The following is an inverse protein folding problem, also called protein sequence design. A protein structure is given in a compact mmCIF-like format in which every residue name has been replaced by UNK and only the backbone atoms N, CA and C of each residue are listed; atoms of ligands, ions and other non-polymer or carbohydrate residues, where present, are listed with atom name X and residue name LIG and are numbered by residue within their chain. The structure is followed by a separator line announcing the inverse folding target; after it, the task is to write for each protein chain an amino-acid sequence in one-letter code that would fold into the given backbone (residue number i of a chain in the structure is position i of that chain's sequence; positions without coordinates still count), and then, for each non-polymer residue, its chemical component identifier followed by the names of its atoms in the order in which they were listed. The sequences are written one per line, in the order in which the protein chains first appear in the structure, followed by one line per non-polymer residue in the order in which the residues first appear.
data_IF_200667211934
#
_entry.id   IF_200667211934
#
_cell.length_a   1.000
_cell.length_b   1.000
_cell.length_c   1.000
_cell.angle_alpha   90.00
_cell.angle_beta   90.00
_cell.angle_gamma   90.00
#
_symmetry.space_group_name_H-M   'P 1'
#
loop_
_entity.id
_entity.type
_entity.pdbx_description
1 polymer ?
#
# COMPACT_ATOMS: atom_id res chain seq x y z
N UNK A 1 -27.56 46.78 1.73
CA UNK A 1 -26.08 46.88 2.51
C UNK A 1 -25.86 47.20 0.85
N UNK A 2 -24.85 48.46 0.48
CA UNK A 2 -24.50 48.82 -1.05
C UNK A 2 -23.00 47.72 -0.94
N UNK A 3 -23.12 47.57 -2.42
CA UNK A 3 -21.75 46.79 -2.62
C UNK A 3 -20.42 47.55 -2.09
N UNK A 4 -20.20 48.91 -2.46
CA UNK A 4 -19.23 49.72 -2.13
C UNK A 4 -18.87 49.84 -0.62
N UNK A 5 -19.97 49.39 0.39
CA UNK A 5 -19.33 49.25 1.85
C UNK A 5 -18.97 48.22 2.23
N UNK A 6 -19.22 46.70 1.63
CA UNK A 6 -18.75 45.73 1.71
C UNK A 6 -17.83 45.76 1.28
N UNK A 7 -17.33 46.21 0.05
CA UNK A 7 -16.01 46.45 -0.81
C UNK A 7 -15.21 46.81 0.51
N UNK A 8 -15.35 48.48 0.82
CA UNK A 8 -14.64 49.33 2.08
C UNK A 8 -14.56 48.61 3.22
N UNK A 9 -15.21 47.84 3.78
CA UNK A 9 -15.27 46.60 4.89
C UNK A 9 -14.13 46.04 4.83
N UNK A 10 -13.90 44.91 3.97
CA UNK A 10 -13.41 44.05 3.54
C UNK A 10 -11.96 44.73 3.40
N UNK A 11 -11.19 45.56 3.19
CA UNK A 11 -10.47 46.35 2.43
C UNK A 11 -10.09 46.64 4.11
N UNK A 12 -10.73 47.52 4.81
CA UNK A 12 -9.69 48.13 5.97
C UNK A 12 -9.46 46.76 7.05
N UNK A 13 -10.66 45.43 7.11
CA UNK A 13 -10.48 44.53 7.87
C UNK A 13 -8.90 43.93 7.00
N UNK A 14 -8.61 43.82 6.01
CA UNK A 14 -7.42 43.40 5.12
C UNK A 14 -6.34 44.06 5.62
N UNK A 15 -6.66 45.79 5.47
CA UNK A 15 -5.28 46.47 6.17
C UNK A 15 -4.72 46.21 7.71
N UNK A 16 -5.99 46.37 8.50
CA UNK A 16 -6.01 46.09 9.69
C UNK A 16 -5.15 44.13 10.19
N UNK A 17 -5.66 43.42 9.65
CA UNK A 17 -5.02 42.38 10.20
C UNK A 17 -3.34 42.00 9.24
N UNK A 18 -3.37 42.40 8.32
CA UNK A 18 -1.82 42.98 8.04
C UNK A 18 -1.37 42.92 8.62
N UNK A 19 -1.31 45.09 9.40
CA UNK A 19 -0.92 45.43 10.03
C UNK A 19 -0.82 44.97 11.78
N UNK A 20 -1.50 44.04 11.70
CA UNK A 20 -1.37 42.80 13.51
C UNK A 20 -0.59 42.33 13.36
N UNK A 21 -0.03 41.31 12.11
CA UNK A 21 0.36 40.55 11.71
C UNK A 21 2.09 40.81 11.44
N UNK A 22 2.15 42.29 11.00
CA UNK A 22 3.53 43.13 10.97
C UNK A 22 4.04 43.07 12.69
N UNK A 23 2.77 43.65 13.09
CA UNK A 23 3.36 43.92 14.80
C UNK A 23 3.77 42.70 15.43
N UNK A 24 3.33 41.56 15.26
CA UNK A 24 3.43 40.10 16.39
C UNK A 24 4.87 39.64 15.41
N UNK A 25 4.89 39.73 14.33
CA UNK A 25 6.36 39.21 13.68
C UNK A 25 7.50 39.96 13.68
N UNK A 26 7.49 41.55 13.74
CA UNK A 26 8.61 41.84 14.22
C UNK A 26 8.94 42.38 15.79
N UNK A 27 7.55 41.86 16.65
CA UNK A 27 8.38 41.57 17.80
C UNK A 27 8.97 40.36 18.19
N UNK A 28 8.74 39.07 17.60
CA UNK A 28 9.48 37.96 17.42
C UNK A 28 11.01 37.68 16.93
N UNK A 29 10.88 39.05 15.89
CA UNK A 29 12.35 39.09 14.96
C UNK A 29 13.85 39.27 16.11
N UNK A 30 14.54 38.60 16.37
CA UNK A 30 15.76 39.51 16.94
C UNK A 30 16.61 40.79 15.94
N UNK A 31 15.82 41.39 16.14
CA UNK A 31 16.15 42.42 15.00
C UNK A 31 15.19 43.49 13.66
N UNK A 32 15.97 44.27 12.98
CA UNK A 32 15.26 45.45 12.34
C UNK A 32 14.34 44.19 11.47
N UNK A 33 13.03 44.15 11.38
CA UNK A 33 12.13 43.72 10.50
C UNK A 33 11.83 44.48 9.48
N UNK A 34 12.31 44.73 8.27
CA UNK A 34 12.22 45.06 7.25
C UNK A 34 11.49 44.48 6.54
N UNK A 35 10.70 45.43 5.61
CA UNK A 35 9.16 45.61 4.42
C UNK A 35 9.75 44.15 3.18
N UNK A 36 11.21 43.70 2.96
CA UNK A 36 11.79 42.73 2.39
C UNK A 36 11.41 41.47 3.09
N UNK A 37 11.25 41.69 4.41
CA UNK A 37 11.67 40.09 5.36
C UNK A 37 9.69 39.99 5.03
N UNK A 38 9.01 40.86 5.23
CA UNK A 38 7.34 40.76 5.32
C UNK A 38 7.42 39.87 4.15
N UNK A 39 7.48 40.86 3.07
CA UNK A 39 7.54 40.33 1.66
C UNK A 39 7.66 38.50 1.76
N UNK A 40 8.67 38.48 2.05
CA UNK A 40 9.07 36.80 1.76
C UNK A 40 7.96 36.48 2.59
N UNK A 41 8.01 36.46 4.17
CA UNK A 41 6.81 35.24 4.92
C UNK A 41 5.31 35.78 4.12
N UNK A 42 5.20 36.45 3.68
CA UNK A 42 3.82 36.66 2.71
C UNK A 42 3.96 35.66 1.66
N UNK A 43 5.24 35.60 0.74
CA UNK A 43 5.19 34.38 -0.62
C UNK A 43 5.62 33.10 0.39
N UNK A 44 6.20 32.88 1.10
CA UNK A 44 5.91 31.37 1.73
C UNK A 44 4.66 31.16 2.40
N UNK A 45 4.13 32.20 3.21
CA UNK A 45 2.69 31.24 3.48
C UNK A 45 1.64 30.77 1.97
N UNK A 46 1.84 32.00 1.65
CA UNK A 46 1.14 32.02 -0.12
C UNK A 46 1.27 30.81 -0.94
N UNK A 47 3.03 30.76 -0.68
CA UNK A 47 3.16 29.22 -1.30
C UNK A 47 2.61 27.99 -0.70
N UNK A 48 2.77 27.99 0.94
CA UNK A 48 2.45 26.95 1.79
C UNK A 48 0.60 26.72 1.41
N UNK A 49 0.15 27.83 1.26
CA UNK A 49 -1.77 27.56 1.01
C UNK A 49 -1.71 26.96 -0.63
N UNK A 50 -0.94 27.53 -1.08
CA UNK A 50 -1.19 26.71 -2.72
C UNK A 50 -0.86 25.15 -2.51
N UNK A 51 0.19 24.83 -1.78
CA UNK A 51 0.81 23.77 -1.52
C UNK A 51 0.03 23.05 -0.94
N UNK A 52 -0.90 23.28 0.18
CA UNK A 52 -2.22 22.84 0.99
C UNK A 52 -3.53 23.00 -0.25
N UNK A 53 -3.21 23.57 -1.08
CA UNK A 53 -4.90 23.05 -2.05
C UNK A 53 -4.29 22.31 -3.29
N UNK A 54 -3.36 22.36 -3.82
CA UNK A 54 -2.57 21.27 -4.65
C UNK A 54 -2.69 19.59 -3.83
N UNK A 55 -2.43 19.66 -2.43
CA UNK A 55 -2.27 18.41 -1.73
C UNK A 55 -3.67 18.18 -1.96
N UNK A 56 -4.33 18.89 -1.12
CA UNK A 56 -6.23 18.97 -0.76
C UNK A 56 -6.68 18.08 -2.13
N UNK A 57 -6.41 18.98 -3.30
CA UNK A 57 -6.94 18.65 -4.85
C UNK A 57 -6.66 17.15 -5.16
N UNK A 58 -5.30 17.01 -5.12
CA UNK A 58 -4.64 15.53 -4.94
C UNK A 58 -5.45 14.51 -4.37
N UNK A 59 -5.14 14.69 -3.14
CA UNK A 59 -5.92 13.64 -2.14
C UNK A 59 -7.79 13.55 -2.71
N UNK A 60 -8.48 14.55 -3.03
CA UNK A 60 -9.58 14.22 -3.05
C UNK A 60 -9.94 13.75 -4.10
N UNK A 61 -9.06 13.61 -5.69
CA UNK A 61 -9.01 13.09 -6.78
C UNK A 61 -8.19 11.66 -6.68
N UNK A 62 -7.24 11.46 -5.53
CA UNK A 62 -6.90 10.16 -5.37
C UNK A 62 -8.54 9.43 -4.57
N UNK A 63 -9.00 10.21 -3.85
CA UNK A 63 -10.25 9.70 -3.26
C UNK A 63 -11.11 8.74 -3.84
N UNK A 64 -11.75 9.71 -5.09
CA UNK A 64 -12.94 9.94 -5.83
C UNK A 64 -12.29 8.76 -6.94
N UNK A 65 -10.93 8.36 -7.36
CA UNK A 65 -10.35 7.19 -7.86
C UNK A 65 -10.52 6.01 -7.22
N UNK A 66 -10.57 6.21 -5.77
CA UNK A 66 -10.50 4.93 -4.86
C UNK A 66 -11.72 4.86 -4.63
N UNK A 67 -12.97 5.58 -4.67
CA UNK A 67 -14.51 5.18 -4.65
C UNK A 67 -14.74 4.88 -5.79
N UNK A 68 -14.36 5.41 -6.86
CA UNK A 68 -14.99 4.81 -8.69
C UNK A 68 -14.09 3.04 -8.78
N UNK A 69 -13.49 2.50 -7.80
CA UNK A 69 -12.79 1.28 -7.70
C UNK A 69 -12.32 0.57 -8.82
N UNK A 70 -11.95 -0.11 -8.82
CA UNK A 70 -10.87 -1.33 -9.78
C UNK A 70 -11.14 -0.97 -11.16
N UNK A 71 -12.96 -0.98 -11.28
CA UNK A 71 -13.18 -0.70 -13.22
C UNK A 71 -12.07 0.32 -13.92
N UNK A 72 -12.19 1.62 -13.41
CA UNK A 72 -11.40 2.47 -14.02
C UNK A 72 -9.96 2.33 -14.43
N UNK A 73 -9.50 1.06 -13.80
CA UNK A 73 -7.84 0.61 -14.14
C UNK A 73 -8.13 -1.15 -15.00
N UNK A 74 -9.18 -1.16 -15.61
CA UNK A 74 -9.48 -2.56 -16.37
C UNK A 74 -9.15 -1.73 -17.64
N UNK A 75 -7.56 -2.27 -18.27
CA UNK A 75 -6.95 -2.45 -19.74
C UNK A 75 -7.88 -2.79 -20.51
N UNK A 76 -8.29 -1.99 -22.03
CA UNK A 76 -8.36 -2.02 -23.42
C UNK A 76 -7.91 -3.57 -23.07
N UNK A 77 -8.81 -4.49 -23.93
CA UNK A 77 -8.81 -5.61 -24.87
C UNK A 77 -7.53 -5.58 -25.70
N UNK A 78 -6.98 -6.78 -25.38
CA UNK A 78 -5.73 -7.06 -26.39
C UNK A 78 -6.35 -7.00 -28.04
N UNK A 79 -5.89 -7.06 -28.94
CA UNK A 79 -5.92 -7.18 -30.43
C UNK A 79 -6.93 -8.74 -30.23
N UNK A 80 -8.04 -8.24 -31.15
CA UNK A 80 -8.36 -9.88 -31.66
C UNK A 80 -9.12 -10.50 -30.41
N UNK A 81 -9.04 -9.72 -28.85
CA UNK A 81 -10.22 -9.96 -27.65
C UNK A 81 -11.35 -9.10 -27.84
N UNK A 82 -12.18 -9.61 -26.90
CA UNK A 82 -13.64 -8.83 -26.43
C UNK A 82 -13.67 -8.91 -25.40
N UNK A 83 -14.38 -7.88 -24.67
CA UNK A 83 -14.16 -7.32 -23.21
C UNK A 83 -15.96 -7.93 -22.74
N UNK A 84 -16.41 -8.04 -21.73
CA UNK A 84 -17.62 -8.60 -21.65
C UNK A 84 -17.54 -8.39 -20.02
N UNK A 85 -19.10 -8.07 -19.55
CA UNK A 85 -19.23 -7.47 -17.91
C UNK A 85 -20.27 -8.91 -17.92
N UNK A 86 -20.36 -8.90 -16.30
CA UNK A 86 -21.25 -9.88 -15.71
C UNK A 86 -22.47 -10.10 -15.75
N UNK A 87 -22.91 -8.64 -16.30
CA UNK A 87 -23.92 -8.77 -16.60
C UNK A 87 -24.65 -9.62 -17.41
N UNK A 88 -23.65 -9.63 -18.41
CA UNK A 88 -23.69 -10.66 -19.82
C UNK A 88 -23.85 -12.38 -19.33
N UNK A 89 -24.59 -12.42 -18.38
CA UNK A 89 -24.17 -13.98 -18.01
C UNK A 89 -24.76 -15.46 -18.90
N UNK A 90 -25.36 -14.78 -19.63
CA UNK A 90 -26.11 -15.69 -21.11
C UNK A 90 -24.36 -15.91 -21.82
N UNK A 91 -23.68 -15.09 -22.31
CA UNK A 91 -22.36 -15.61 -23.34
C UNK A 91 -21.28 -16.53 -22.39
N UNK A 92 -21.45 -17.17 -22.78
CA UNK A 92 -20.30 -18.29 -23.08
C UNK A 92 -19.05 -18.02 -22.65
N UNK A 93 -18.25 -17.18 -22.84
CA UNK A 93 -16.98 -16.81 -22.02
C UNK A 93 -17.31 -16.49 -20.58
N UNK A 94 -18.41 -15.85 -20.05
CA UNK A 94 -19.00 -15.23 -18.14
C UNK A 94 -19.23 -16.55 -18.34
N UNK A 95 -20.24 -17.24 -18.51
CA UNK A 95 -19.94 -18.64 -18.44
C UNK A 95 -19.15 -19.48 -17.73
N UNK A 96 -18.00 -19.42 -18.94
CA UNK A 96 -17.07 -20.00 -18.69
C UNK A 96 -16.00 -19.37 -17.19
N UNK A 97 -16.18 -17.97 -16.80
CA UNK A 97 -15.42 -17.48 -16.27
C UNK A 97 -16.06 -17.82 -14.76
N UNK A 98 -17.15 -17.77 -14.69
CA UNK A 98 -17.84 -17.96 -13.85
C UNK A 98 -17.60 -19.75 -13.05
N UNK A 99 -17.13 -20.66 -13.65
CA UNK A 99 -16.53 -21.71 -14.23
C UNK A 99 -15.15 -21.68 -13.26
N UNK A 100 -14.60 -20.53 -12.81
CA UNK A 100 -13.00 -20.64 -12.01
C UNK A 100 -13.49 -20.30 -10.89
N UNK A 101 -14.79 -20.81 -10.19
CA UNK A 101 -15.34 -20.84 -8.86
C UNK A 101 -14.74 -19.22 -8.10
N UNK A 102 -15.55 -17.89 -8.72
CA UNK A 102 -15.34 -16.90 -7.39
C UNK A 102 -15.37 -17.71 -6.41
N UNK A 103 -14.35 -17.01 -5.75
CA UNK A 103 -13.54 -16.49 -4.41
C UNK A 103 -14.67 -15.07 -4.12
N UNK A 104 -15.47 -14.85 -3.56
CA UNK A 104 -15.81 -13.62 -3.00
C UNK A 104 -14.88 -12.69 -2.31
N UNK A 105 -14.39 -11.81 -2.03
CA UNK A 105 -13.30 -10.91 -1.55
C UNK A 105 -14.34 -10.57 -0.61
N UNK A 106 -13.95 -11.42 0.87
CA UNK A 106 -14.16 -11.00 1.87
C UNK A 106 -14.30 -9.17 2.28
N UNK A 107 -13.59 -8.26 2.06
CA UNK A 107 -13.39 -7.67 2.44
C UNK A 107 -13.48 -5.79 1.42
N UNK A 108 -14.30 -6.63 0.02
CA UNK A 108 -14.62 -5.23 -0.51
C UNK A 108 -16.25 -5.13 -0.70
N UNK A 109 -16.94 -6.79 -0.08
CA UNK A 109 -18.29 -6.86 -0.02
C UNK A 109 -18.57 -7.20 1.81
N UNK A 110 -19.83 -6.01 2.17
CA UNK A 110 -20.07 -6.19 3.77
C UNK A 110 -20.39 -7.71 3.77
N UNK A 111 -20.26 -8.58 4.83
CA UNK A 111 -20.90 -10.15 5.32
C UNK A 111 -22.09 -10.08 4.20
N UNK A 112 -23.35 -9.29 4.98
CA UNK A 112 -24.35 -8.58 4.51
C UNK A 112 -24.37 -8.82 3.36
N UNK A 113 -23.65 -7.55 2.18
CA UNK A 113 -23.50 -7.71 0.62
C UNK A 113 -23.47 -9.22 0.08
N UNK A 114 -22.90 -10.36 0.79
CA UNK A 114 -22.81 -11.59 0.25
C UNK A 114 -23.67 -12.56 0.55
N UNK A 115 -24.31 -12.32 1.80
CA UNK A 115 -25.31 -13.08 2.51
C UNK A 115 -26.55 -12.52 1.80
N UNK A 116 -26.80 -11.43 1.20
CA UNK A 116 -28.10 -10.94 0.44
C UNK A 116 -28.19 -11.22 -1.33
N UNK A 117 -26.14 -11.45 -1.59
CA UNK A 117 -25.94 -12.02 -2.87
C UNK A 117 -26.47 -12.98 -3.19
N UNK A 118 -26.03 -13.89 -2.36
CA UNK A 118 -26.29 -15.47 -1.89
C UNK A 118 -28.21 -15.65 -2.52
N UNK A 119 -28.86 -14.71 -1.05
CA UNK A 119 -29.88 -14.38 -1.08
C UNK A 119 -31.06 -14.38 -2.33
N UNK A 120 -30.84 -13.50 -3.16
CA UNK A 120 -30.99 -12.66 -4.12
C UNK A 120 -30.34 -13.25 -5.52
N UNK A 121 -29.77 -14.58 -5.68
CA UNK A 121 -29.65 -15.01 -6.76
C UNK A 121 -28.44 -14.41 -7.65
N UNK A 122 -27.76 -15.49 -9.10
CA UNK A 122 -26.65 -15.09 -9.67
C UNK A 122 -26.76 -13.46 -10.01
N UNK A 123 -27.85 -12.74 -10.40
CA UNK A 123 -27.69 -11.75 -10.97
C UNK A 123 -27.40 -10.43 -9.86
N UNK A 124 -27.48 -10.69 -8.59
CA UNK A 124 -26.83 -9.74 -7.74
C UNK A 124 -25.48 -10.04 -7.09
N UNK A 125 -25.06 -11.15 -7.46
CA UNK A 125 -23.44 -11.48 -7.42
C UNK A 125 -22.80 -11.30 -8.56
N UNK A 126 -23.36 -11.15 -9.84
CA UNK A 126 -22.89 -10.79 -11.23
C UNK A 126 -22.82 -8.84 -10.57
N UNK A 127 -23.76 -8.11 -10.60
CA UNK A 127 -23.65 -6.41 -10.38
C UNK A 127 -22.35 -6.60 -9.53
N UNK A 128 -21.90 -7.57 -8.08
CA UNK A 128 -20.86 -7.37 -7.60
C UNK A 128 -19.94 -7.34 -8.28
N UNK A 129 -19.47 -8.49 -8.86
CA UNK A 129 -18.54 -9.06 -9.43
C UNK A 129 -17.93 -8.20 -11.41
N UNK A 130 -19.04 -7.65 -11.50
CA UNK A 130 -18.84 -6.17 -12.52
C UNK A 130 -17.94 -5.26 -12.10
N UNK A 131 -18.44 -4.79 -10.71
CA UNK A 131 -17.91 -3.54 -10.31
C UNK A 131 -16.39 -3.85 -9.83
N UNK A 132 -15.67 -4.80 -9.95
CA UNK A 132 -14.59 -4.84 -9.53
C UNK A 132 -13.58 -6.01 -11.04
N UNK A 133 -14.21 -6.03 -11.60
CA UNK A 133 -13.63 -7.61 -12.84
C UNK A 133 -14.13 -7.43 -14.10
N UNK A 134 -13.93 -7.94 -14.84
CA UNK A 134 -14.67 -8.18 -16.62
C UNK A 134 -13.67 -9.05 -16.91
N UNK A 135 -14.42 -9.62 -17.63
CA UNK A 135 -13.54 -10.95 -18.87
C UNK A 135 -13.19 -10.83 -19.89
N UNK A 136 -12.38 -11.00 -20.57
CA UNK A 136 -11.59 -10.84 -21.51
C UNK A 136 -11.61 -12.40 -22.44
N UNK A 137 -12.47 -12.49 -23.82
CA UNK A 137 -11.81 -13.31 -24.31
C UNK A 137 -11.24 -13.23 -25.48
N UNK A 138 -10.44 -14.21 -26.05
CA UNK A 138 -10.22 -14.64 -27.48
C UNK A 138 -9.25 -15.87 -28.13
N UNK A 139 -9.01 -15.46 -29.05
CA UNK A 139 -8.06 -17.00 -29.84
C UNK A 139 -6.71 -17.15 -29.33
N UNK A 140 -6.30 -18.33 -28.74
CA UNK A 140 -5.55 -18.80 -28.29
C UNK A 140 -4.96 -19.93 -29.00
N UNK A 141 -3.39 -20.19 -28.44
CA UNK A 141 -2.99 -21.31 -29.45
C UNK A 141 -3.75 -22.54 -29.09
N UNK A 142 -4.70 -23.16 -28.56
CA UNK A 142 -5.48 -23.96 -27.69
C UNK A 142 -6.61 -24.18 -27.63
N UNK A 143 -6.98 -22.99 -28.50
CA UNK A 143 -8.36 -22.82 -28.93
C UNK A 143 -8.75 -21.36 -28.13
N UNK A 144 -10.32 -20.93 -28.09
CA UNK A 144 -10.74 -19.79 -26.97
C UNK A 144 -10.00 -19.79 -25.69
N UNK A 145 -9.29 -18.79 -25.55
CA UNK A 145 -8.80 -18.50 -24.18
C UNK A 145 -9.76 -17.80 -23.67
N UNK A 146 -9.63 -17.81 -22.15
CA UNK A 146 -10.58 -16.45 -21.24
C UNK A 146 -9.84 -16.32 -19.68
N UNK A 147 -10.13 -15.11 -19.71
CA UNK A 147 -9.05 -14.20 -18.80
C UNK A 147 -10.20 -13.66 -18.24
N UNK A 148 -10.24 -14.00 -16.52
CA UNK A 148 -11.13 -13.07 -16.07
C UNK A 148 -10.38 -11.92 -15.13
N UNK A 149 -10.05 -11.22 -14.90
CA UNK A 149 -9.37 -9.76 -14.54
C UNK A 149 -10.47 -9.31 -13.03
N UNK A 150 -10.21 -9.38 -11.84
CA UNK A 150 -10.61 -8.47 -10.61
C UNK A 150 -8.86 -7.34 -10.29
N UNK A 151 -9.81 -6.36 -10.05
CA UNK A 151 -8.82 -5.41 -9.51
C UNK A 151 -10.07 -4.62 -7.95
N UNK A 152 -9.37 -5.16 -7.61
CA UNK A 152 -10.04 -4.70 -5.63
C UNK A 152 -9.25 -3.87 -4.95
N UNK A 153 -9.85 -2.97 -4.13
CA UNK A 153 -9.02 -1.82 -3.31
C UNK A 153 -9.14 -2.31 -1.72
N UNK A 154 -8.51 -2.70 -1.40
CA UNK A 154 -8.76 -3.26 0.23
C UNK A 154 -8.69 -2.06 1.13
N UNK A 155 -9.60 -1.25 1.64
CA UNK A 155 -9.30 -0.89 2.59
C UNK A 155 -8.55 -1.26 3.41
N UNK A 156 -7.36 0.10 4.53
CA UNK A 156 -6.68 0.03 5.52
C UNK A 156 -7.46 -0.69 6.58
N UNK A 157 -7.49 -2.01 7.45
CA UNK A 157 -8.41 -2.54 8.54
C UNK A 157 -8.49 -1.70 9.52
N UNK A 158 -9.55 -1.74 10.40
CA UNK A 158 -10.19 -1.22 11.40
C UNK A 158 -9.65 -1.88 12.61
N UNK A 159 -8.05 -1.87 12.98
CA UNK A 159 -7.70 -2.34 13.82
C UNK A 159 -7.82 -2.28 15.41
N UNK A 160 -8.27 -1.05 15.78
CA UNK A 160 -8.94 -0.35 16.69
C UNK A 160 -10.11 -0.40 17.20
N UNK A 161 -11.10 -2.02 16.41
CA UNK A 161 -11.94 -2.79 16.99
C UNK A 161 -11.84 -4.20 17.35
N UNK A 162 -12.79 -4.70 18.27
CA UNK A 162 -12.53 -6.14 18.00
C UNK A 162 -13.12 -7.15 16.96
N UNK A 163 -14.32 -6.16 16.08
CA UNK A 163 -14.33 -6.76 14.48
C UNK A 163 -13.20 -6.89 14.00
N UNK A 164 -12.83 -5.63 13.89
CA UNK A 164 -11.30 -5.53 12.38
C UNK A 164 -10.04 -6.35 13.08
N UNK A 165 -9.82 -6.60 14.35
CA UNK A 165 -9.05 -7.39 14.85
C UNK A 165 -9.06 -9.33 14.67
N UNK A 166 -10.53 -9.49 15.32
CA UNK A 166 -10.91 -10.64 14.64
C UNK A 166 -10.50 -10.99 13.31
N UNK A 167 -11.37 -10.23 12.53
CA UNK A 167 -11.27 -10.34 10.85
C UNK A 167 -9.85 -10.52 10.15
N UNK A 168 -8.92 -9.84 10.77
CA UNK A 168 -7.76 -9.48 10.75
C UNK A 168 -6.90 -10.85 10.84
N UNK A 169 -7.17 -11.63 12.04
CA UNK A 169 -6.18 -12.75 12.30
C UNK A 169 -7.04 -13.61 11.50
N UNK A 170 -8.68 -13.72 11.47
CA UNK A 170 -9.09 -15.24 10.41
C UNK A 170 -8.54 -14.92 8.85
N UNK A 171 -8.28 -13.89 8.89
CA UNK A 171 -7.58 -13.37 7.03
C UNK A 171 -6.37 -13.82 7.03
N UNK A 172 -5.60 -13.40 8.39
CA UNK A 172 -4.14 -14.04 8.56
C UNK A 172 -3.83 -15.36 8.24
N UNK A 173 -4.71 -16.09 8.90
CA UNK A 173 -4.72 -17.39 9.23
C UNK A 173 -5.54 -18.20 7.88
N UNK A 174 -6.24 -17.59 7.17
CA UNK A 174 -7.15 -18.21 5.81
C UNK A 174 -5.74 -17.98 4.62
N UNK A 175 -4.70 -16.95 4.70
CA UNK A 175 -3.81 -17.16 3.84
C UNK A 175 -2.56 -17.25 3.90
N UNK A 176 -2.47 -18.03 5.65
CA UNK A 176 -1.58 -18.77 5.65
C UNK A 176 -1.27 -20.38 5.11
N UNK A 177 -2.80 -20.69 4.77
CA UNK A 177 -3.19 -21.83 4.25
C UNK A 177 -2.66 -22.26 2.72
N UNK A 178 -3.00 -21.00 2.32
CA UNK A 178 -2.53 -21.03 0.54
C UNK A 178 -1.33 -21.38 0.41
N UNK A 179 -1.53 -22.27 -0.60
CA UNK A 179 0.27 -22.56 -1.33
C UNK A 179 0.25 -21.54 -2.37
N UNK A 180 1.26 -21.09 -2.68
CA UNK A 180 1.49 -20.08 -3.42
C UNK A 180 2.84 -20.67 -4.15
N UNK A 181 2.85 -20.38 -5.62
CA UNK A 181 4.18 -19.99 -5.67
C UNK A 181 4.60 -19.06 -7.16
N UNK A 182 5.66 -18.60 -7.29
CA UNK A 182 6.16 -17.29 -8.10
C UNK A 182 5.73 -17.57 -9.38
N UNK A 183 5.31 -16.82 -9.99
CA UNK A 183 4.84 -16.76 -11.25
C UNK A 183 5.99 -15.63 -11.97
N UNK A 184 5.56 -14.05 -12.16
CA UNK A 184 6.45 -13.51 -12.77
C UNK A 184 6.23 -11.91 -11.99
N UNK A 185 7.42 -11.21 -12.04
CA UNK A 185 6.88 -9.77 -11.54
C UNK A 185 6.43 -8.71 -12.81
N UNK A 186 5.90 -7.53 -12.62
CA UNK A 186 5.60 -6.75 -13.92
C UNK A 186 5.49 -5.24 -12.96
N UNK A 187 6.32 -4.77 -13.83
CA UNK A 187 6.58 -3.00 -13.11
C UNK A 187 6.90 -3.17 -11.41
N UNK A 188 7.37 -4.18 -11.16
CA UNK A 188 7.32 -3.70 -9.99
C UNK A 188 6.46 -4.83 -9.06
N UNK A 189 5.30 -5.36 -9.32
CA UNK A 189 4.83 -5.82 -8.74
C UNK A 189 5.00 -7.33 -8.98
N UNK A 190 4.82 -8.21 -8.01
CA UNK A 190 5.15 -9.94 -7.83
C UNK A 190 3.57 -10.04 -7.98
N UNK A 191 3.47 -11.58 -8.94
CA UNK A 191 2.22 -12.13 -9.02
C UNK A 191 2.67 -13.36 -8.58
N UNK A 192 1.81 -14.13 -8.23
CA UNK A 192 2.35 -15.50 -7.55
C UNK A 192 1.13 -16.42 -7.61
N UNK A 193 0.91 -17.36 -8.57
CA UNK A 193 0.34 -18.71 -8.63
C UNK A 193 -0.23 -19.21 -7.50
N UNK A 194 -1.38 -18.95 -7.17
CA UNK A 194 -2.29 -19.79 -6.26
C UNK A 194 -2.74 -21.12 -6.28
N UNK A 195 -2.23 -21.93 -6.33
CA UNK A 195 -2.37 -23.47 -6.42
C UNK A 195 -3.21 -24.59 -5.66
N UNK A 196 -3.31 -24.13 -4.34
CA UNK A 196 -4.38 -25.10 -3.76
C UNK A 196 -4.68 -24.46 -2.59
N UNK A 197 -5.68 -24.33 -2.06
CA UNK A 197 -6.47 -23.60 -0.75
C UNK A 197 -6.27 -25.46 0.30
N UNK A 198 -5.63 -25.22 0.81
CA UNK A 198 -5.65 -26.82 2.27
C UNK A 198 -7.00 -26.84 2.36
N UNK A 199 -7.99 -25.77 2.89
CA UNK A 199 -9.23 -26.29 3.59
C UNK A 199 -10.37 -26.62 2.36
N UNK A 200 -10.25 -27.04 0.86
CA UNK A 200 -10.71 -27.49 -0.15
C UNK A 200 -10.24 -28.85 0.12
N UNK A 201 -11.07 -30.00 0.45
CA UNK A 201 -10.96 -31.92 0.65
C UNK A 201 -11.24 -32.03 -1.00
N UNK A 202 -10.89 -31.63 -1.99
CA UNK A 202 -11.00 -31.93 -3.47
C UNK A 202 -9.93 -31.55 -4.19
N UNK A 203 -8.50 -32.66 -4.05
CA UNK A 203 -7.39 -32.90 -4.93
C UNK A 203 -7.52 -32.40 -5.52
N UNK A 204 -8.19 -32.06 -6.70
CA UNK A 204 -8.70 -31.92 -8.41
C UNK A 204 -7.91 -30.28 -8.55
N UNK A 205 -6.67 -30.61 -9.15
CA UNK A 205 -6.09 -29.46 -10.44
C UNK A 205 -7.12 -28.59 -10.29
N UNK A 206 -7.18 -27.51 -9.84
CA UNK A 206 -7.86 -26.25 -10.63
C UNK A 206 -8.09 -26.15 -12.72
N UNK A 207 -8.76 -26.49 -12.63
CA UNK A 207 -8.81 -26.31 -14.29
C UNK A 207 -8.61 -25.55 -15.08
N UNK A 208 -8.05 -23.99 -14.15
CA UNK A 208 -7.55 -22.94 -13.84
C UNK A 208 -6.83 -22.73 -13.37
N UNK A 209 -5.82 -21.30 -13.31
CA UNK A 209 -4.64 -20.69 -13.42
C UNK A 209 -5.36 -19.67 -12.44
N UNK A 210 -4.49 -19.39 -10.96
CA UNK A 210 -5.46 -18.14 -10.32
C UNK A 210 -4.04 -17.15 -9.65
N UNK A 211 -4.15 -16.01 -10.43
CA UNK A 211 -2.52 -15.59 -10.01
C UNK A 211 -3.06 -14.31 -9.53
N UNK A 212 -2.22 -13.62 -8.40
CA UNK A 212 -2.76 -12.59 -7.38
C UNK A 212 -1.15 -12.17 -7.14
N UNK A 213 -1.45 -10.43 -7.68
CA UNK A 213 -0.55 -9.92 -7.62
C UNK A 213 -1.22 -8.43 -6.48
N UNK A 214 -0.37 -7.93 -5.48
CA UNK A 214 -0.57 -6.96 -4.67
C UNK A 214 0.32 -5.55 -4.52
N UNK A 215 -0.31 -4.47 -4.08
CA UNK A 215 0.29 -3.39 -4.41
C UNK A 215 -0.09 -2.85 -2.93
N UNK A 216 0.76 -2.40 -2.13
CA UNK A 216 0.37 -1.83 -0.88
C UNK A 216 0.72 -3.01 0.13
N UNK A 217 0.39 -2.59 1.44
CA UNK A 217 0.42 -2.97 2.46
C UNK A 217 -0.65 -2.44 3.55
N UNK A 218 -1.45 -3.45 4.41
CA UNK A 218 -3.17 -2.44 5.02
C UNK A 218 -4.05 -2.21 3.53
N UNK A 219 -3.44 -0.79 3.75
CA UNK A 219 -4.17 -0.57 2.05
C UNK A 219 -3.82 -0.84 0.92
N UNK A 220 -4.24 -1.73 0.59
CA UNK A 220 -4.07 -2.68 -0.79
C UNK A 220 -4.50 -2.55 -2.04
N UNK A 221 -4.44 -2.46 -3.23
CA UNK A 221 -4.40 -3.34 -4.52
C UNK A 221 -4.85 -4.31 -4.99
N UNK A 222 -5.22 -5.09 -4.76
CA UNK A 222 -4.97 -6.29 -5.11
C UNK A 222 -5.33 -6.72 -6.30
N UNK A 223 -4.79 -7.56 -7.28
CA UNK A 223 -5.12 -7.95 -9.15
C UNK A 223 -5.44 -9.10 -8.60
N UNK A 224 -6.48 -10.04 -8.99
CA UNK A 224 -6.53 -11.32 -9.90
C UNK A 224 -6.55 -11.62 -10.95
N UNK A 225 -6.47 -12.93 -11.07
CA UNK A 225 -6.45 -13.13 -12.38
C UNK A 225 -6.40 -14.26 -12.54
N UNK A 226 -7.75 -15.06 -12.78
CA UNK A 226 -8.34 -16.30 -13.29
C UNK A 226 -8.55 -16.37 -15.03
N UNK A 227 -7.99 -17.71 -15.08
CA UNK A 227 -7.34 -17.81 -16.44
C UNK A 227 -7.32 -19.18 -16.92
N UNK A 228 -7.29 -19.87 -18.04
CA UNK A 228 -6.90 -20.92 -18.39
C UNK A 228 -6.08 -20.50 -19.98
N UNK A 229 -5.85 -19.20 -19.98
CA UNK A 229 -4.59 -18.86 -20.85
C UNK A 229 -3.28 -19.37 -21.20
N UNK A 230 -2.58 -19.61 -21.75
CA UNK A 230 -1.38 -19.71 -21.81
C UNK A 230 -0.49 -18.88 -21.47
N UNK A 231 0.53 -18.75 -21.20
CA UNK A 231 1.76 -18.03 -20.56
C UNK A 231 2.10 -16.46 -21.08
N UNK A 232 2.55 -16.92 -22.36
CA UNK A 232 2.32 -15.79 -24.12
C UNK A 232 1.18 -14.77 -23.55
N UNK A 233 -0.03 -15.14 -23.44
CA UNK A 233 -1.01 -14.31 -23.49
C UNK A 233 -1.35 -13.71 -21.89
N UNK A 234 -0.99 -14.51 -21.23
CA UNK A 234 -1.02 -13.83 -19.41
C UNK A 234 -0.31 -12.59 -19.11
N UNK A 235 1.09 -12.85 -19.55
CA UNK A 235 2.42 -11.71 -20.02
C UNK A 235 1.96 -10.72 -20.71
N UNK A 236 1.44 -10.94 -21.64
CA UNK A 236 1.37 -9.70 -22.54
C UNK A 236 -0.29 -8.99 -21.91
N UNK A 237 -0.95 -9.65 -21.39
CA UNK A 237 -2.33 -8.79 -20.99
C UNK A 237 -1.78 -8.47 -19.09
N UNK A 238 -1.07 -8.84 -18.62
CA UNK A 238 -0.52 -8.28 -17.55
C UNK A 238 0.52 -6.89 -17.78
N UNK A 239 1.13 -7.12 -18.56
CA UNK A 239 1.88 -6.28 -19.18
C UNK A 239 1.34 -4.74 -19.44
N UNK A 240 0.18 -5.23 -19.39
CA UNK A 240 -0.61 -3.77 -20.33
C UNK A 240 -1.17 -3.30 -18.88
N UNK A 241 -1.29 -3.68 -18.10
CA UNK A 241 -2.01 -2.69 -16.79
C UNK A 241 -1.11 -0.92 -16.12
N UNK A 242 -1.51 -0.47 -16.32
CA UNK A 242 -1.58 0.61 -15.79
C UNK A 242 -1.15 0.31 -14.03
N UNK A 243 0.28 0.08 -13.87
CA UNK A 243 0.79 -0.32 -12.32
C UNK A 243 1.18 1.07 -11.74
N UNK A 244 1.50 2.14 -12.23
CA UNK A 244 1.47 3.58 -11.72
C UNK A 244 0.21 4.23 -11.36
N UNK A 245 -0.78 3.79 -12.04
CA UNK A 245 -2.20 4.49 -11.60
C UNK A 245 -2.61 3.84 -10.69
N UNK A 246 -2.34 2.48 -11.27
CA UNK A 246 -3.21 1.49 -9.78
C UNK A 246 -2.32 2.20 -8.29
N UNK A 247 -0.95 1.66 -8.40
CA UNK A 247 -0.21 2.51 -7.14
C UNK A 247 -0.41 3.80 -6.62
N UNK A 248 -0.69 4.76 -7.47
CA UNK A 248 -0.74 6.44 -6.95
C UNK A 248 -2.24 6.69 -6.83
N UNK A 249 -3.01 5.42 -6.74
CA UNK A 249 -4.78 5.27 -5.99
C UNK A 249 -4.40 5.42 -4.15
N UNK A 250 -3.35 4.19 -4.14
CA UNK A 250 -2.60 4.54 -2.37
C UNK A 250 -2.02 5.65 -1.57
N UNK A 251 -2.98 6.29 -0.27
CA UNK A 251 -2.34 7.03 0.40
C UNK A 251 -0.65 6.75 0.49
N UNK A 252 0.04 5.90 0.96
CA UNK A 252 1.53 5.24 0.72
C UNK A 252 1.75 4.27 -0.28
N UNK A 253 1.85 4.99 -1.86
CA UNK A 253 2.69 4.22 -3.09
C UNK A 253 3.67 3.90 -2.56
N UNK A 254 3.69 2.50 -3.23
CA UNK A 254 5.33 1.59 -3.49
C UNK A 254 6.16 2.07 -4.43
N UNK A 255 7.56 2.62 -3.75
CA UNK A 255 8.10 3.34 -5.04
C UNK A 255 8.87 2.42 -5.77
N UNK A 256 8.68 0.99 -5.53
CA UNK A 256 8.99 0.05 -6.94
C UNK A 256 7.85 0.03 -7.90
N UNK A 257 6.92 -0.06 -7.65
CA UNK A 257 5.85 0.23 -8.54
C UNK A 257 5.57 1.07 -9.62
N UNK A 258 5.49 1.03 -10.57
CA UNK A 258 5.32 2.04 -12.02
C UNK A 258 6.55 2.83 -12.57
N UNK A 259 7.75 2.36 -11.58
CA UNK A 259 8.88 2.83 -12.61
C UNK A 259 9.60 1.89 -13.29
N UNK A 260 8.97 1.27 -14.05
CA UNK A 260 9.75 0.94 -15.42
C UNK A 260 10.80 -0.70 -14.76
N UNK A 261 10.40 -0.97 -14.03
CA UNK A 261 11.49 -2.24 -13.48
C UNK A 261 11.72 -2.85 -14.35
N UNK A 262 12.47 -3.88 -14.82
CA UNK A 262 12.41 -4.82 -15.56
C UNK A 262 13.44 -5.78 -15.20
N UNK A 263 12.84 -7.02 -14.97
CA UNK A 263 13.43 -8.56 -14.11
C UNK A 263 13.34 -9.22 -15.19
N UNK A 264 15.00 -9.89 -15.45
CA UNK A 264 14.99 -10.66 -16.39
C UNK A 264 14.50 -11.92 -16.44
N UNK A 265 13.73 -13.19 -17.13
CA UNK A 265 13.01 -13.75 -17.30
C UNK A 265 13.38 -15.40 -16.62
N UNK A 266 14.12 -15.55 -16.11
CA UNK A 266 14.94 -16.07 -15.29
C UNK A 266 14.74 -15.99 -13.91
N UNK A 267 14.87 -14.66 -13.28
CA UNK A 267 14.53 -14.58 -11.93
C UNK A 267 13.15 -13.99 -11.80
N UNK A 268 12.03 -13.65 -12.43
CA UNK A 268 10.90 -13.04 -12.59
C UNK A 268 9.93 -14.15 -11.38
N UNK A 269 9.94 -15.31 -11.61
CA UNK A 269 9.55 -16.41 -10.75
C UNK A 269 10.21 -16.31 -9.07
N UNK A 270 10.95 -16.24 -8.85
CA UNK A 270 12.27 -16.15 -7.48
C UNK A 270 11.97 -14.79 -7.00
N UNK A 271 11.78 -13.76 -7.92
CA UNK A 271 11.46 -12.40 -7.22
C UNK A 271 10.27 -12.42 -7.17
N UNK A 272 8.97 -12.58 -7.36
CA UNK A 272 7.95 -12.79 -7.03
C UNK A 272 7.76 -13.65 -6.01
N UNK A 273 8.36 -14.58 -5.63
CA UNK A 273 8.25 -15.65 -4.22
C UNK A 273 8.77 -14.41 -3.25
N UNK A 274 10.04 -13.88 -3.57
CA UNK A 274 10.46 -12.73 -2.64
C UNK A 274 9.51 -11.71 -2.11
N UNK A 275 8.77 -11.51 -3.20
CA UNK A 275 7.81 -10.41 -2.64
C UNK A 275 6.57 -11.37 -1.68
N UNK A 276 5.97 -12.34 -2.19
CA UNK A 276 5.28 -12.79 -1.81
C UNK A 276 5.26 -12.98 0.03
N UNK A 277 6.55 -13.60 -0.04
CA UNK A 277 7.41 -13.91 1.54
C UNK A 277 7.97 -12.29 2.37
N UNK A 278 7.88 -12.01 1.65
CA UNK A 278 7.78 -10.18 2.17
C UNK A 278 6.51 -10.14 2.68
N UNK A 279 5.18 -9.89 1.93
CA UNK A 279 3.86 -9.75 1.88
C UNK A 279 3.78 -10.53 3.25
N UNK A 280 3.65 -12.03 3.67
CA UNK A 280 3.58 -13.27 4.41
C UNK A 280 4.18 -12.75 5.66
N UNK A 281 5.53 -11.93 5.89
CA UNK A 281 6.62 -11.40 7.16
C UNK A 281 5.58 -10.18 7.48
N UNK A 282 5.42 -9.95 6.71
CA UNK A 282 4.34 -7.93 7.14
C UNK A 282 3.13 -8.76 7.54
N UNK A 283 2.47 -9.62 7.09
CA UNK A 283 1.20 -9.86 7.96
C UNK A 283 1.66 -10.46 8.80
N UNK A 284 2.13 -11.67 9.24
CA UNK A 284 2.90 -12.01 10.64
C UNK A 284 3.19 -11.06 11.47
N UNK A 285 3.92 -9.87 11.23
CA UNK A 285 4.37 -9.25 11.96
C UNK A 285 2.83 -8.32 12.48
N UNK A 286 2.53 -8.01 11.47
CA UNK A 286 0.56 -7.29 11.72
C UNK A 286 0.23 -8.20 12.52
N UNK A 287 -0.20 -9.02 12.41
CA UNK A 287 -0.94 -10.22 13.42
C UNK A 287 -0.23 -10.57 14.91
N UNK A 288 0.91 -10.38 15.31
CA UNK A 288 1.42 -10.25 16.42
C UNK A 288 1.37 -9.02 17.47
N UNK A 289 1.74 -7.74 16.44
CA UNK A 289 1.21 -6.24 17.25
C UNK A 289 -0.10 -6.68 17.00
N UNK A 290 -1.36 -7.05 16.99
CA UNK A 290 -2.63 -7.54 16.59
C UNK A 290 -2.79 -8.24 17.86
N UNK A 291 -1.83 -9.23 18.59
CA UNK A 291 -2.55 -9.85 19.45
C UNK A 291 -1.84 -9.24 20.63
N UNK A 292 -0.69 -8.62 21.01
CA UNK A 292 0.20 -7.82 21.71
C UNK A 292 -0.90 -6.61 22.34
N UNK A 293 -2.08 -5.94 21.29
CA UNK A 293 -2.49 -4.82 21.62
C UNK A 293 -4.21 -5.60 22.35
N UNK A 294 -4.46 -6.92 21.92
CA UNK A 294 -5.24 -7.87 22.73
C UNK A 294 -4.97 -8.05 23.88
N UNK A 295 -3.45 -8.29 24.22
CA UNK A 295 -3.01 -8.52 25.57
C UNK A 295 -3.36 -7.22 26.71
N UNK A 296 -2.86 -6.15 25.79
CA UNK A 296 -2.62 -4.79 26.91
C UNK A 296 -3.96 -4.05 26.49
N UNK A 297 -5.12 -4.84 26.19
CA UNK A 297 -6.39 -3.88 25.82
C UNK A 297 -7.04 -3.17 27.01
N UNK A 298 -7.37 -1.70 27.07
CA UNK A 298 -8.15 -1.14 28.11
C UNK A 298 -9.46 -1.04 27.41
N UNK A 299 -10.32 -1.65 28.31
CA UNK A 299 -11.39 -2.14 28.62
C UNK A 299 -12.52 -0.72 28.31
N UNK A 300 -11.75 0.42 28.68
CA UNK A 300 -12.19 1.77 28.28
C UNK A 300 -12.48 2.31 27.15
N UNK A 301 -11.19 2.51 26.62
CA UNK A 301 -10.93 2.86 24.77
C UNK A 301 -11.31 1.76 24.04
N UNK A 302 -11.80 0.59 24.35
CA UNK A 302 -12.39 -0.07 23.47
C UNK A 302 -13.98 0.14 23.41
N UNK A 303 -14.58 0.34 24.81
CA UNK A 303 -16.41 0.35 24.95
C UNK A 303 -16.01 1.92 24.00
N UNK A 304 -15.26 3.10 24.65
CA UNK A 304 -15.44 4.31 23.45
C UNK A 304 -15.40 3.90 21.76
N UNK A 305 -14.34 2.99 21.36
CA UNK A 305 -13.90 2.92 19.60
C UNK A 305 -15.29 1.94 19.48
N UNK A 306 -15.98 1.64 20.13
CA UNK A 306 -17.61 0.48 19.56
C UNK A 306 -18.96 1.42 19.45
N UNK A 307 -18.66 2.65 19.98
CA UNK A 307 -19.46 3.85 20.13
C UNK A 307 -19.51 4.93 19.49
N UNK A 308 -17.96 4.90 19.05
CA UNK A 308 -17.59 6.34 18.19
C UNK A 308 -17.73 5.57 16.81
N UNK A 309 -17.53 4.08 16.48
CA UNK A 309 -17.12 3.73 15.18
C UNK A 309 -18.27 3.84 14.56
N UNK A 310 -19.33 4.01 14.65
CA UNK A 310 -20.85 4.84 14.23
C UNK A 310 -20.97 5.82 13.38
N UNK A 311 -19.78 6.74 14.10
CA UNK A 311 -20.34 7.81 13.44
C UNK A 311 -19.08 8.61 12.66
N UNK A 312 -17.51 8.29 13.28
CA UNK A 312 -16.59 8.86 12.44
C UNK A 312 -15.33 7.59 11.96
N UNK A 313 -15.12 8.01 10.56
CA UNK A 313 -14.31 6.88 9.79
C UNK A 313 -12.43 7.19 10.77
N UNK A 314 -12.39 8.66 11.09
CA UNK A 314 -10.81 9.31 11.33
C UNK A 314 -10.33 9.22 12.54
N UNK A 315 -11.22 9.30 13.58
CA UNK A 315 -10.71 9.18 14.78
C UNK A 315 -11.12 7.77 15.81
N UNK A 316 -10.22 7.03 15.65
CA UNK A 316 -10.16 5.86 16.75
C UNK A 316 -9.54 5.79 17.75
N UNK A 317 -9.79 6.10 18.99
CA UNK A 317 -8.76 6.23 20.15
C UNK A 317 -7.95 4.55 20.13
N UNK A 318 -6.75 4.76 20.67
CA UNK A 318 -6.12 3.42 20.40
C UNK A 318 -6.27 2.98 21.48
N UNK A 319 -6.64 1.41 21.48
CA UNK A 319 -7.20 0.72 22.42
C UNK A 319 -6.52 0.34 23.78
N UNK A 320 -4.94 0.28 23.54
CA UNK A 320 -4.18 -0.11 24.66
C UNK A 320 -4.18 1.12 25.10
N UNK A 321 -4.36 2.65 25.53
CA UNK A 321 -4.10 4.00 25.87
C UNK A 321 -2.67 4.25 25.43
N UNK A 322 -2.16 3.73 24.49
CA UNK A 322 -0.71 4.13 24.06
C UNK A 322 0.41 2.91 24.52
N UNK A 323 0.06 1.86 25.23
CA UNK A 323 1.10 0.86 25.81
C UNK A 323 1.36 0.28 24.39
N UNK A 324 0.90 0.00 23.54
CA UNK A 324 1.59 -0.66 22.29
C UNK A 324 1.63 0.31 21.18
N UNK A 325 2.67 0.62 21.04
CA UNK A 325 3.28 1.07 19.39
C UNK A 325 2.53 0.45 18.47
N UNK A 326 1.62 1.01 17.75
CA UNK A 326 1.02 0.78 16.13
C UNK A 326 1.18 2.04 15.63
N UNK A 327 2.02 1.89 14.65
CA UNK A 327 1.64 3.15 13.69
C UNK A 327 1.85 2.21 12.29
N UNK A 328 0.54 1.93 11.91
CA UNK A 328 0.20 0.82 10.38
C UNK A 328 0.65 1.70 9.36
N UNK A 329 0.80 3.20 9.16
CA UNK A 329 1.61 3.83 8.37
C UNK A 329 2.80 3.55 8.11
N UNK A 330 3.63 3.38 9.40
CA UNK A 330 5.02 2.72 9.04
C UNK A 330 5.46 1.34 8.57
N UNK A 331 4.22 0.30 9.55
CA UNK A 331 4.38 -0.74 8.39
C UNK A 331 4.65 -0.86 6.97
N UNK A 332 3.50 0.30 6.48
CA UNK A 332 3.07 0.39 5.00
C UNK A 332 4.31 0.77 4.07
N UNK A 333 5.04 1.82 5.14
CA UNK A 333 5.89 2.90 4.19
C UNK A 333 7.36 1.83 4.59
N UNK A 334 7.26 1.09 5.53
CA UNK A 334 8.88 -0.33 5.64
C UNK A 334 8.56 -1.54 4.85
N UNK A 335 7.28 -1.49 4.52
CA UNK A 335 6.95 -2.81 3.75
C UNK A 335 7.58 -2.19 2.03
N UNK A 336 6.86 -0.62 1.43
CA UNK A 336 7.26 -0.09 0.63
C UNK A 336 8.87 0.09 0.60
N UNK A 337 9.56 0.11 1.31
CA UNK A 337 10.67 0.23 1.29
C UNK A 337 11.56 -1.33 0.67
N UNK A 338 11.53 -1.80 1.28
CA UNK A 338 11.67 -3.06 1.82
C UNK A 338 11.26 -3.87 0.42
N UNK A 339 10.41 -3.90 -0.12
CA UNK A 339 9.74 -4.04 -1.93
C UNK A 339 10.77 -3.26 -2.38
N UNK A 340 11.06 -2.10 -2.81
CA UNK A 340 12.34 -1.41 -3.32
C UNK A 340 13.78 -1.52 -3.04
N UNK A 341 13.61 -2.11 -1.89
CA UNK A 341 15.33 -2.50 -1.82
C UNK A 341 15.57 -3.74 -2.37
N UNK A 342 14.61 -4.73 -2.75
CA UNK A 342 14.66 -5.97 -3.69
C UNK A 342 15.07 -5.48 -4.98
N UNK A 343 14.92 -4.50 -5.81
CA UNK A 343 14.66 -4.22 -6.85
C UNK A 343 16.35 -3.21 -7.11
N UNK A 344 16.11 -2.49 -6.54
CA UNK A 344 17.90 -1.24 -6.22
C UNK A 344 18.66 -2.84 -6.17
N UNK A 345 18.62 -3.73 -5.19
CA UNK A 345 19.88 -4.87 -5.13
C UNK A 345 20.46 -5.36 -6.34
N UNK A 346 19.71 -5.71 -7.09
CA UNK A 346 19.26 -6.32 -8.66
C UNK A 346 20.31 -5.30 -9.28
N UNK A 347 19.63 -4.10 -9.64
CA UNK A 347 20.11 -2.61 -10.27
C UNK A 347 21.99 -2.64 -9.78
N UNK A 348 21.68 -2.27 -8.72
CA UNK A 348 23.26 -2.36 -8.60
C UNK A 348 24.21 -3.91 -8.92
N UNK A 349 23.66 -5.19 -8.81
CA UNK A 349 24.44 -6.18 -9.09
C UNK A 349 24.31 -6.49 -10.96
N UNK A 350 23.59 -5.69 -11.55
CA UNK A 350 23.66 -5.76 -12.78
C UNK A 350 24.34 -4.47 -13.95
N UNK A 351 24.53 -3.20 -13.03
CA UNK A 351 25.47 -2.64 -13.29
C UNK A 351 26.84 -2.86 -12.48
N UNK A 352 27.27 -4.01 -11.82
CA UNK A 352 28.11 -3.93 -11.23
C UNK A 352 29.07 -5.08 -12.23
N UNK A 353 27.86 -5.99 -12.82
CA UNK A 353 28.25 -7.10 -13.63
C UNK A 353 29.55 -6.56 -14.66
N UNK A 354 30.79 -7.15 -14.57
CA UNK A 354 31.92 -6.55 -15.75
C UNK A 354 30.88 -6.32 -17.40
N UNK A 355 30.89 -5.49 -17.82
CA UNK A 355 30.41 -5.24 -19.34
C UNK A 355 31.78 -5.64 -19.96
N UNK A 356 31.51 -7.04 -20.70
CA UNK A 356 32.27 -7.79 -21.26
C UNK A 356 32.60 -7.03 -22.47
N UNK A 357 33.06 -5.82 -22.77
CA UNK A 357 33.47 -5.06 -23.46
C UNK A 357 35.33 -5.87 -23.88
N UNK A 358 34.25 -6.72 -25.65
CA UNK A 358 35.13 -7.42 -26.89
C UNK A 358 36.54 -8.02 -26.26
N UNK A 359 36.26 -9.39 -26.13
CA UNK A 359 37.01 -10.35 -26.20
C UNK A 359 37.07 -11.78 -26.68
N UNK A 360 37.19 -11.52 -28.24
CA UNK A 360 37.42 -12.75 -28.98
C UNK A 360 38.37 -13.37 -28.57
N UNK A 361 37.97 -14.62 -27.70
CA UNK A 361 38.61 -15.82 -27.16
C UNK A 361 37.91 -17.15 -26.78
N UNK A 362 38.23 -18.34 -27.59
CA UNK A 362 37.31 -19.68 -27.18
C UNK A 362 38.19 -20.15 -25.95
N UNK A 363 37.04 -20.58 -25.19
CA UNK A 363 37.31 -21.94 -24.21
C UNK A 363 37.64 -21.58 -23.01
N UNK A 364 37.01 -21.57 -21.82
CA UNK A 364 37.19 -22.40 -20.65
C UNK A 364 36.24 -22.12 -19.75
N UNK A 365 35.86 -23.87 -18.99
CA UNK A 365 35.37 -24.25 -18.23
C UNK A 365 34.35 -23.90 -17.28
N UNK A 366 33.28 -24.54 -17.44
CA UNK A 366 32.16 -24.59 -15.99
C UNK A 366 32.80 -24.73 -14.88
N UNK A 367 33.27 -23.99 -13.69
CA UNK A 367 33.02 -23.99 -12.27
C UNK A 367 31.98 -23.77 -11.45
N UNK A 368 31.52 -24.59 -11.16
CA UNK A 368 30.44 -24.81 -9.87
C UNK A 368 30.45 -23.86 -8.64
N UNK A 369 29.23 -22.85 -8.79
CA UNK A 369 29.42 -21.89 -7.83
C UNK A 369 28.48 -22.55 -6.40
N UNK A 370 29.31 -22.31 -5.33
CA UNK A 370 29.13 -22.66 -3.81
C UNK A 370 27.89 -21.44 -3.72
N UNK A 371 26.68 -22.24 -3.46
CA UNK A 371 25.70 -21.49 -2.61
C UNK A 371 26.31 -20.66 -1.16
N UNK A 372 26.16 -19.32 -1.28
CA UNK A 372 26.60 -18.50 -0.25
C UNK A 372 24.72 -17.98 0.11
N UNK A 373 25.03 -18.30 1.88
CA UNK A 373 23.83 -18.13 2.43
C UNK A 373 23.26 -16.75 2.48
N UNK A 374 21.88 -16.42 2.04
CA UNK A 374 21.35 -15.40 1.59
C UNK A 374 21.69 -14.43 3.17
N UNK A 375 21.90 -13.12 1.98
CA UNK A 375 21.91 -11.72 2.15
C UNK A 375 20.28 -11.24 3.36
N UNK A 376 19.75 -12.30 3.23
CA UNK A 376 18.31 -11.61 3.71
C UNK A 376 18.34 -12.43 5.51
N UNK A 377 19.17 -12.76 5.51
CA UNK A 377 19.34 -13.13 7.39
C UNK A 377 20.18 -11.88 7.91
N UNK A 378 20.95 -10.86 7.32
CA UNK A 378 21.83 -9.90 7.66
C UNK A 378 20.72 -8.48 7.99
N UNK A 379 19.72 -8.16 7.48
CA UNK A 379 18.49 -7.66 7.70
C UNK A 379 17.51 -7.62 8.56
N UNK A 380 17.35 -8.73 8.90
CA UNK A 380 16.51 -9.35 9.98
C UNK A 380 17.11 -8.79 11.57
N UNK A 381 18.40 -9.03 11.84
CA UNK A 381 19.62 -8.93 12.90
C UNK A 381 19.48 -7.62 12.77
N UNK A 382 20.15 -6.81 12.26
CA UNK A 382 19.80 -5.17 12.01
C UNK A 382 18.62 -4.56 13.02
N UNK A 383 17.46 -4.94 12.60
CA UNK A 383 16.17 -4.77 13.19
C UNK A 383 15.76 -5.15 14.63
N UNK A 384 15.74 -6.64 15.02
CA UNK A 384 16.02 -6.68 16.05
C UNK A 384 16.90 -6.70 17.65
N UNK A 385 18.06 -5.55 16.72
CA UNK A 385 18.91 -4.92 18.08
C UNK A 385 18.78 -3.47 18.32
N UNK A 386 17.26 -3.34 18.28
CA UNK A 386 17.03 -1.84 18.95
C UNK A 386 16.31 -1.93 20.15
N UNK A 387 16.09 -3.19 20.57
CA UNK A 387 15.35 -3.31 21.78
C UNK A 387 16.19 -4.70 23.27
N UNK A 388 16.94 -4.60 23.30
CA UNK A 388 18.25 -5.31 24.04
C UNK A 388 19.57 -4.74 25.12
N UNK A 389 19.43 -4.62 26.25
CA UNK A 389 20.65 -3.93 27.31
C UNK A 389 21.16 -5.46 27.28
N UNK A 390 22.50 -5.86 26.38
CA UNK A 390 23.41 -6.72 26.60
C UNK A 390 24.26 -6.28 26.90
N UNK A 391 25.24 -5.65 27.84
CA UNK A 391 26.06 -5.23 28.74
C UNK A 391 27.41 -6.39 28.05
N UNK A 392 28.33 -6.11 27.34
CA UNK A 392 29.46 -7.01 27.65
C UNK A 392 30.68 -5.67 27.92
N UNK A 393 31.54 -5.90 28.66
CA UNK A 393 32.46 -4.53 29.31
C UNK A 393 33.82 -4.54 28.56
N UNK A 394 33.75 -3.18 28.46
CA UNK A 394 35.44 -3.13 29.10
C UNK A 394 35.46 -1.57 28.59
N UNK A 395 35.46 -0.36 28.97
CA UNK A 395 36.27 0.68 29.01
C UNK A 395 36.09 1.85 29.81
N UNK A 396 37.03 2.61 30.76
CA UNK A 396 36.89 3.49 31.90
C UNK A 396 36.09 4.94 31.55
N UNK A 397 35.64 5.29 32.96
CA UNK A 397 34.36 5.81 32.98
C UNK A 397 35.09 7.61 32.90
N UNK A 398 34.27 8.32 31.81
CA UNK A 398 34.30 9.73 31.82
C UNK A 398 32.99 10.03 32.63
N UNK A 399 32.85 10.92 33.30
CA UNK A 399 32.04 11.31 34.55
C UNK A 399 30.48 11.54 33.82
N UNK A 400 29.21 11.08 34.34
CA UNK A 400 28.09 11.72 33.90
C UNK A 400 27.74 13.04 34.08
N UNK A 401 27.49 13.29 32.34
CA UNK A 401 26.73 14.82 32.59
C UNK A 401 25.02 14.80 32.66
N UNK A 402 24.48 15.06 33.93
CA UNK A 402 23.47 15.03 34.11
C UNK A 402 22.61 15.25 33.22
N UNK A 403 21.83 14.87 32.06
CA UNK A 403 20.71 14.70 31.35
C UNK A 403 19.55 15.21 31.84
N UNK A 404 19.22 15.79 32.54
CA UNK A 404 17.41 16.44 32.85
C UNK A 404 16.90 15.68 31.87
N UNK A 405 16.04 14.69 32.08
CA UNK A 405 14.98 14.90 30.99
C UNK A 405 13.71 15.68 31.92
N UNK A 406 13.28 16.48 31.12
CA UNK A 406 12.12 17.52 31.75
C UNK A 406 11.30 16.84 31.08
N UNK A 407 10.09 15.71 31.56
CA UNK A 407 8.78 15.17 31.55
C UNK A 407 7.84 16.37 31.92
N UNK A 408 7.44 16.92 30.75
CA UNK A 408 6.39 17.74 30.27
C UNK A 408 5.66 17.91 29.26
N UNK A 409 4.38 17.45 28.97
CA UNK A 409 3.55 16.97 28.13
C UNK A 409 3.88 18.24 27.05
N UNK A 410 4.09 17.35 25.35
CA UNK A 410 3.77 18.80 24.46
C UNK A 410 2.49 18.98 23.71
N UNK A 411 1.92 19.77 24.48
CA UNK A 411 0.89 20.23 23.68
C UNK A 411 1.01 21.91 22.75
N UNK A 412 1.42 21.43 21.42
CA UNK A 412 1.55 22.53 20.42
C UNK A 412 2.54 22.21 19.19
N UNK A 413 3.16 21.33 18.83
CA UNK A 413 3.76 20.75 18.06
C UNK A 413 2.97 20.89 16.47
N UNK A 414 3.07 21.83 15.45
CA UNK A 414 2.67 21.76 14.17
C UNK A 414 3.82 21.44 13.35
N UNK A 415 3.31 19.69 13.30
CA UNK A 415 4.16 19.42 12.05
C UNK A 415 3.61 19.09 10.86
N UNK A 416 3.98 19.47 9.65
CA UNK A 416 4.06 19.99 8.42
C UNK A 416 4.61 18.10 7.61
N UNK A 417 3.82 17.37 6.51
CA UNK A 417 4.23 16.63 5.57
C UNK A 417 4.68 17.52 4.17
N UNK A 418 5.87 17.22 4.06
CA UNK A 418 6.39 17.69 2.61
C UNK A 418 7.18 16.25 2.35
N UNK A 419 6.35 15.34 1.12
CA UNK A 419 6.56 14.15 0.93
C UNK A 419 6.67 13.17 1.99
N UNK A 420 7.64 12.63 2.07
CA UNK A 420 8.61 11.26 2.54
C UNK A 420 8.93 11.64 3.74
N UNK A 421 8.71 12.96 3.77
CA UNK A 421 9.60 13.59 5.29
C UNK A 421 8.60 15.09 6.20
N UNK A 422 8.72 14.41 7.30
CA UNK A 422 7.84 15.04 8.30
C UNK A 422 8.84 15.97 9.23
N UNK A 423 8.56 17.03 9.13
CA UNK A 423 9.22 18.39 9.42
C UNK A 423 8.41 19.13 10.74
N UNK A 424 9.24 18.99 11.91
CA UNK A 424 7.87 19.29 12.86
C UNK A 424 8.92 20.59 13.71
N UNK A 425 8.23 21.77 13.18
CA UNK A 425 8.46 22.88 14.24
C UNK A 425 8.05 22.92 15.68
N UNK A 426 9.04 23.01 16.44
CA UNK A 426 8.86 23.09 18.00
C UNK A 426 8.32 24.74 18.45
N UNK A 427 7.92 24.98 18.00
CA UNK A 427 7.44 26.16 19.28
C UNK A 427 7.75 26.11 20.67
N UNK A 428 8.94 27.16 20.53
CA UNK A 428 9.08 27.28 22.20
C UNK A 428 8.53 28.59 22.77
N UNK A 429 7.69 28.55 23.79
CA UNK A 429 7.09 29.37 24.23
C UNK A 429 7.56 30.17 25.12
#
# INVERSE_FOLDING_TARGET
MSIANTVGFVLVCGAVAVGVDVYTQSKKAEGAFGVSAYLETLNDRYAAVLADRTAAKVEADRQARWAAGGQGFMPAPPEGWTSYSFAQYEEAPVIRALSFKPTPVANTLSTTDIYTAERRGNAAKARILDRTGRIYSGAGPNGVETLWLDITFKPKAHRNTMAGLAMGNMMAFSKGMEQTEGYAVFDGVGFVEVSRSTLSSTDEPLGYRNLVGRIGFDEEVVIRLRTDASDATIQRFLSSLDYAALNAVLKHPVSAVGAGYVVAPAEQTARAEQIDDLYRKATTMQAKISMEKIENMDMGSLMVNTFVSGFNRDGIVDITGGEVFDNPDLLQIGYGHAVSSLFQADRRQAEAAPQDDDTDTRQAAVEHAEEKPGMLSGLMDSLTSMGGTGVAADQPVEQPVEVRVNKGGFSGSNCVMQGAVKRCKIVQN
#
